data_IF_366188714710
#
_entry.id   IF_366188714710
#
_cell.length_a   1.000
_cell.length_b   1.000
_cell.length_c   1.000
_cell.angle_alpha   90.00
_cell.angle_beta   90.00
_cell.angle_gamma   90.00
#
_symmetry.space_group_name_H-M   'P 1'
#
loop_
_entity.id
_entity.type
_entity.pdbx_description
1 polymer ?
#
# COMPACT_ATOMS: atom_id res chain seq x y z
N UNK A 1 -11.40 -12.86 -0.31
CA UNK A 1 -10.25 -13.34 -0.28
C UNK A 1 -8.77 -12.24 0.33
N UNK A 2 -8.00 -12.25 0.83
CA UNK A 2 -7.09 -10.74 1.05
C UNK A 2 -5.67 -11.76 1.13
N UNK A 3 -5.10 -11.16 0.03
CA UNK A 3 -4.02 -11.01 -0.56
C UNK A 3 -3.15 -10.02 0.05
N UNK A 4 -1.67 -10.33 0.56
CA UNK A 4 -0.87 -9.63 1.39
C UNK A 4 -1.17 -9.50 3.03
N UNK A 5 -1.82 -10.47 3.42
CA UNK A 5 -2.67 -10.31 5.40
C UNK A 5 -1.45 -9.98 6.21
N UNK A 6 -0.13 -9.76 5.73
CA UNK A 6 0.70 -9.41 6.79
C UNK A 6 1.12 -8.15 6.60
N UNK A 7 1.06 -7.52 5.66
CA UNK A 7 1.20 -6.01 5.38
C UNK A 7 0.65 -4.84 5.85
N UNK A 8 1.06 -3.89 5.79
CA UNK A 8 0.33 -2.67 6.66
C UNK A 8 -1.34 -3.20 6.45
N UNK A 9 -1.78 -2.87 5.33
CA UNK A 9 -3.12 -2.55 4.84
C UNK A 9 -3.73 -3.88 4.76
N UNK A 10 -2.91 -4.97 4.44
CA UNK A 10 -3.80 -6.26 4.27
C UNK A 10 -4.48 -7.10 4.99
N UNK A 11 -3.55 -6.62 6.84
CA UNK A 11 -3.67 -7.24 7.80
C UNK A 11 -4.87 -6.29 8.29
N UNK A 12 -5.19 -5.26 8.09
CA UNK A 12 -6.31 -4.36 9.06
C UNK A 12 -7.37 -4.70 8.10
N UNK A 13 -7.25 -4.84 6.81
CA UNK A 13 -8.72 -5.16 5.67
C UNK A 13 -8.97 -6.83 6.40
N UNK A 14 -8.34 -7.64 6.46
CA UNK A 14 -8.94 -9.13 7.13
C UNK A 14 -9.14 -9.32 8.58
N UNK A 15 -9.03 -7.89 9.86
CA UNK A 15 -9.02 -7.49 10.79
C UNK A 15 -10.10 -6.97 10.92
N UNK A 16 -10.72 -6.11 9.90
CA UNK A 16 -11.57 -5.36 9.96
C UNK A 16 -13.19 -6.32 9.24
N UNK A 17 -12.67 -7.00 7.91
CA UNK A 17 -13.62 -7.81 7.45
C UNK A 17 -14.13 -8.65 9.12
N UNK A 18 -13.12 -9.02 9.20
CA UNK A 18 -13.76 -10.21 10.41
C UNK A 18 -14.62 -9.70 11.85
N UNK A 19 -14.31 -8.77 11.87
CA UNK A 19 -14.64 -7.54 12.92
C UNK A 19 -16.15 -7.67 12.48
N UNK A 20 -16.37 -7.61 11.25
CA UNK A 20 -17.78 -7.17 10.51
C UNK A 20 -18.90 -8.35 10.56
N UNK A 21 -18.04 -9.70 10.58
CA UNK A 21 -18.78 -11.28 10.82
C UNK A 21 -18.40 -11.23 9.77
N UNK A 22 -17.51 -10.94 8.53
CA UNK A 22 -17.91 -11.18 7.52
C UNK A 22 -16.53 -12.07 7.32
N UNK A 23 -16.80 -13.49 6.35
CA UNK A 23 -15.94 -14.66 5.92
C UNK A 23 -14.81 -14.45 5.54
N UNK A 24 -13.77 -14.39 5.86
CA UNK A 24 -12.47 -13.68 5.16
C UNK A 24 -11.17 -14.67 5.87
N UNK A 25 -10.87 -14.86 4.28
CA UNK A 25 -9.35 -15.48 4.40
C UNK A 25 -7.85 -14.76 4.14
N UNK A 26 -6.94 -15.27 4.74
CA UNK A 26 -5.91 -14.35 3.83
C UNK A 26 -4.62 -15.35 3.22
N UNK A 27 -4.12 -14.52 2.06
CA UNK A 27 -3.84 -15.57 1.44
C UNK A 27 -2.17 -15.67 1.00
N UNK A 28 -1.28 -16.31 1.18
CA UNK A 28 0.10 -15.99 1.35
C UNK A 28 0.87 -17.08 1.43
N UNK A 29 2.44 -17.34 1.24
CA UNK A 29 2.82 -18.65 1.63
C UNK A 29 3.19 -19.13 2.94
N UNK A 30 2.85 -18.25 3.96
CA UNK A 30 2.21 -18.60 5.49
C UNK A 30 1.04 -18.29 6.07
N UNK A 31 0.32 -17.71 5.20
CA UNK A 31 -1.19 -17.76 5.96
C UNK A 31 -2.60 -19.57 5.84
N UNK A 32 -3.17 -18.83 6.04
CA UNK A 32 -4.36 -20.35 6.26
C UNK A 32 -5.17 -20.75 4.61
N UNK A 33 -4.64 -19.58 3.90
CA UNK A 33 -4.81 -19.62 2.06
C UNK A 33 -3.33 -19.73 2.11
N UNK A 34 -2.73 -20.93 1.60
CA UNK A 34 -1.28 -20.75 0.50
C UNK A 34 -1.43 -20.04 -0.81
N UNK A 35 -0.49 -18.69 -0.75
CA UNK A 35 -0.50 -18.24 -1.96
C UNK A 35 0.44 -17.94 -2.33
N UNK A 36 1.30 -18.89 -3.45
CA UNK A 36 2.81 -17.95 -3.88
C UNK A 36 2.34 -17.70 -5.62
N UNK A 37 2.92 -16.22 -5.20
CA UNK A 37 2.80 -15.68 -6.62
C UNK A 37 4.00 -16.41 -8.02
N UNK A 38 5.11 -17.03 -7.43
CA UNK A 38 5.77 -18.06 -8.37
C UNK A 38 5.26 -19.55 -8.94
N UNK A 39 4.11 -19.86 -7.81
CA UNK A 39 3.55 -21.05 -8.23
C UNK A 39 2.09 -20.48 -8.43
N UNK A 40 2.20 -21.37 -10.28
CA UNK A 40 -0.01 -21.16 -10.81
C UNK A 40 -0.51 -22.49 -10.37
N UNK A 41 0.09 -23.57 -10.05
CA UNK A 41 -0.85 -24.60 -10.41
C UNK A 41 -1.74 -24.56 -9.52
N UNK A 42 -1.70 -24.13 -7.73
CA UNK A 42 -2.91 -23.91 -6.90
C UNK A 42 -3.50 -23.27 -7.46
N UNK A 43 -4.01 -22.32 -8.12
CA UNK A 43 -4.96 -20.89 -8.26
C UNK A 43 -6.44 -21.40 -8.43
N UNK A 44 -6.44 -22.87 -9.04
CA UNK A 44 -8.06 -23.10 -9.14
C UNK A 44 -8.52 -23.33 -7.55
N UNK A 45 -7.88 -24.27 -6.72
CA UNK A 45 -7.73 -24.77 -5.49
C UNK A 45 -7.73 -23.36 -4.60
N UNK A 46 -7.20 -22.61 -4.85
CA UNK A 46 -7.47 -20.67 -3.80
C UNK A 46 -7.98 -20.32 -4.58
N UNK A 47 -8.89 -20.37 -5.20
CA UNK A 47 -10.05 -19.55 -5.48
C UNK A 47 -11.47 -20.10 -5.01
N UNK A 48 -11.29 -21.50 -4.89
CA UNK A 48 -12.72 -21.96 -4.85
C UNK A 48 -13.57 -21.32 -3.55
N UNK A 49 -14.65 -21.08 -3.83
CA UNK A 49 -15.83 -20.78 -3.11
C UNK A 49 -15.52 -19.38 -2.66
N UNK A 50 -14.46 -18.18 -3.66
CA UNK A 50 -13.95 -17.05 -3.20
C UNK A 50 -15.41 -15.92 -3.86
N UNK A 51 -15.90 -15.33 -3.02
CA UNK A 51 -16.70 -14.53 -3.83
C UNK A 51 -16.14 -13.12 -4.27
N UNK A 52 -15.22 -12.27 -2.99
CA UNK A 52 -14.14 -11.24 -3.67
C UNK A 52 -13.28 -11.31 -2.87
N UNK A 53 -11.80 -10.51 -4.30
CA UNK A 53 -10.74 -10.69 -3.83
C UNK A 53 -9.89 -9.28 -3.90
N UNK A 54 -9.00 -8.88 -2.73
CA UNK A 54 -8.34 -7.79 -2.43
C UNK A 54 -6.90 -8.07 -2.75
N UNK A 55 -6.62 -7.51 -3.98
CA UNK A 55 -5.29 -7.83 -4.47
C UNK A 55 -3.91 -6.50 -3.84
N UNK A 56 -2.84 -7.28 -3.51
CA UNK A 56 -2.12 -6.02 -3.42
C UNK A 56 -0.79 -7.28 -4.33
N UNK A 57 -0.28 -5.69 -5.10
CA UNK A 57 0.94 -6.17 -6.14
C UNK A 57 2.28 -6.24 -5.47
N UNK A 58 2.64 -6.94 -4.94
CA UNK A 58 4.21 -7.29 -4.51
C UNK A 58 5.07 -5.93 -5.36
N UNK A 59 5.35 -4.75 -4.49
CA UNK A 59 6.22 -3.86 -5.03
C UNK A 59 7.82 -4.76 -5.74
N UNK A 60 8.57 -4.05 -6.86
CA UNK A 60 9.97 -4.55 -6.51
C UNK A 60 10.44 -6.13 -6.84
N UNK A 61 9.21 -6.36 -7.37
CA UNK A 61 9.65 -8.37 -7.87
C UNK A 61 9.42 -8.57 -8.81
N UNK A 62 8.69 -7.53 -9.70
CA UNK A 62 8.47 -8.42 -11.29
C UNK A 62 7.57 -9.12 -11.60
N UNK A 63 6.22 -8.99 -10.60
CA UNK A 63 5.47 -10.08 -10.30
C UNK A 63 3.71 -9.24 -10.73
N UNK A 64 4.09 -8.08 -11.57
CA UNK A 64 2.97 -7.86 -12.53
C UNK A 64 2.50 -8.97 -13.39
N UNK A 65 2.74 -9.28 -14.02
CA UNK A 65 2.17 -10.74 -14.63
C UNK A 65 1.63 -11.52 -14.08
N UNK A 66 2.35 -12.06 -13.05
CA UNK A 66 1.63 -13.27 -12.05
C UNK A 66 0.71 -12.78 -11.76
N UNK A 67 0.54 -11.61 -10.85
CA UNK A 67 -0.96 -11.04 -10.19
C UNK A 67 -1.65 -10.82 -11.22
N UNK A 68 -1.75 -9.82 -12.51
CA UNK A 68 -2.90 -10.17 -13.73
C UNK A 68 -3.37 -11.05 -13.96
N UNK A 69 -2.14 -12.74 -13.95
CA UNK A 69 -2.54 -13.69 -14.32
C UNK A 69 -3.53 -14.82 -13.40
N UNK A 70 -3.44 -13.88 -11.77
CA UNK A 70 -4.44 -14.39 -10.62
C UNK A 70 -5.79 -13.68 -10.73
N UNK A 71 -5.45 -12.57 -11.06
CA UNK A 71 -6.66 -11.68 -11.30
C UNK A 71 -7.72 -12.10 -12.51
N UNK A 72 -7.27 -12.60 -13.69
CA UNK A 72 -7.52 -13.10 -14.93
C UNK A 72 -8.60 -14.58 -14.22
N UNK A 73 -7.60 -15.42 -13.11
CA UNK A 73 -7.87 -17.12 -12.98
C UNK A 73 -9.24 -16.76 -12.06
N UNK A 74 -9.49 -15.67 -11.10
CA UNK A 74 -10.32 -15.16 -10.35
C UNK A 74 -11.59 -14.79 -11.29
N UNK A 75 -11.50 -14.27 -12.49
CA UNK A 75 -12.78 -14.00 -13.03
C UNK A 75 -13.34 -15.56 -13.38
N UNK A 76 -12.42 -16.43 -14.17
CA UNK A 76 -12.45 -17.19 -14.78
C UNK A 76 -13.47 -18.25 -13.91
N UNK A 77 -13.18 -18.38 -12.21
CA UNK A 77 -13.40 -19.08 -11.35
C UNK A 77 -14.98 -18.49 -10.97
N UNK A 78 -15.14 -16.88 -11.53
CA UNK A 78 -16.70 -16.41 -11.08
C UNK A 78 -16.59 -15.57 -9.82
N UNK A 79 -15.48 -15.71 -9.23
CA UNK A 79 -15.47 -14.34 -8.60
C UNK A 79 -15.72 -13.12 -8.64
N UNK A 80 -16.67 -12.53 -7.95
CA UNK A 80 -17.52 -11.53 -8.45
C UNK A 80 -17.61 -9.88 -7.97
N UNK A 81 -16.36 -9.45 -7.26
CA UNK A 81 -15.50 -8.26 -7.54
C UNK A 81 -14.49 -8.30 -6.98
N UNK A 82 -13.38 -7.36 -7.35
CA UNK A 82 -11.90 -7.50 -7.31
C UNK A 82 -11.68 -5.91 -6.89
N UNK A 83 -10.75 -5.53 -5.64
CA UNK A 83 -10.32 -4.56 -5.61
C UNK A 83 -8.80 -4.38 -5.35
N UNK A 84 -7.77 -4.07 -6.09
CA UNK A 84 -6.76 -4.05 -6.70
C UNK A 84 -6.04 -2.58 -5.75
N UNK A 85 -5.25 -3.20 -4.83
CA UNK A 85 -4.15 -2.13 -4.61
C UNK A 85 -3.31 -1.98 -4.98
N UNK A 86 -2.97 -0.59 -5.24
CA UNK A 86 -1.79 0.29 -6.45
C UNK A 86 -1.29 1.49 -5.02
N UNK A 87 -0.34 2.33 -6.27
CA UNK A 87 0.04 3.11 -5.44
C UNK A 87 -0.21 4.37 -6.02
N UNK A 88 -0.32 6.04 -5.33
CA UNK A 88 -0.60 7.07 -6.13
C UNK A 88 0.62 7.35 -7.21
N UNK A 89 -0.04 7.76 -8.19
CA UNK A 89 1.35 7.80 -9.20
C UNK A 89 1.53 6.62 -10.33
N UNK A 90 0.61 5.70 -10.07
CA UNK A 90 0.76 4.18 -10.81
C UNK A 90 -0.36 5.17 -11.96
N UNK A 91 -0.95 5.68 -12.08
CA UNK A 91 -1.71 5.96 -13.54
C UNK A 91 -0.84 6.48 -14.50
N UNK A 92 0.43 7.42 -14.14
CA UNK A 92 1.12 7.79 -14.86
C UNK A 92 2.96 6.87 -14.99
N UNK A 93 2.70 5.90 -14.47
CA UNK A 93 3.50 5.10 -14.44
C UNK A 93 3.55 4.12 -16.06
N UNK A 94 4.94 3.70 -16.84
CA UNK A 94 4.98 2.80 -17.29
C UNK A 94 3.57 1.69 -17.71
N UNK A 95 3.27 1.36 -18.93
CA UNK A 95 2.33 0.08 -18.51
C UNK A 95 2.54 -0.81 -18.58
N UNK A 96 3.54 -0.97 -18.43
CA UNK A 96 4.18 -2.33 -18.17
C UNK A 96 4.57 -2.74 -16.55
N UNK A 97 4.44 -1.54 -15.67
CA UNK A 97 4.58 -1.61 -14.70
C UNK A 97 3.74 -2.31 -13.99
N UNK A 98 4.17 -3.69 -12.97
CA UNK A 98 3.67 -4.62 -12.55
C UNK A 98 2.30 -4.29 -11.25
N UNK A 99 2.13 -2.56 -11.06
CA UNK A 99 0.67 -1.98 -10.81
C UNK A 99 -0.12 -2.13 -12.19
N UNK A 100 0.45 -1.21 -12.73
CA UNK A 100 -0.53 -0.77 -13.98
C UNK A 100 -1.09 -1.90 -14.76
N UNK A 101 -0.13 -3.07 -15.07
CA UNK A 101 -0.82 -4.20 -15.22
C UNK A 101 -1.88 -4.85 -14.44
N UNK A 102 -1.67 -4.97 -13.13
CA UNK A 102 -2.82 -5.62 -12.30
C UNK A 102 -3.85 -4.93 -12.38
N UNK A 103 -3.98 -3.46 -12.70
CA UNK A 103 -4.83 -2.07 -12.49
C UNK A 103 -6.25 -2.86 -13.73
N UNK A 104 -5.24 -2.69 -14.88
CA UNK A 104 -5.35 -3.06 -16.54
C UNK A 104 -6.51 -4.14 -16.76
N UNK A 105 -5.85 -5.65 -15.91
CA UNK A 105 -6.16 -6.58 -15.61
C UNK A 105 -7.51 -6.36 -15.29
N UNK A 106 -7.47 -6.15 -14.00
CA UNK A 106 -9.16 -5.95 -13.03
C UNK A 106 -9.91 -5.15 -14.17
N UNK A 107 -9.86 -3.99 -14.54
CA UNK A 107 -10.23 -3.30 -15.65
C UNK A 107 -11.59 -4.22 -16.43
N UNK A 108 -10.47 -4.86 -17.05
CA UNK A 108 -10.41 -5.94 -18.08
C UNK A 108 -11.75 -6.87 -17.97
N UNK A 109 -11.47 -7.55 -16.72
CA UNK A 109 -11.82 -9.37 -16.26
C UNK A 109 -13.05 -9.24 -15.61
N UNK A 110 -13.35 -7.76 -14.80
CA UNK A 110 -14.20 -8.06 -13.86
C UNK A 110 -15.45 -6.92 -14.06
N UNK A 111 -16.62 -6.95 -14.24
CA UNK A 111 -17.70 -6.38 -14.12
C UNK A 111 -17.65 -5.07 -12.75
N UNK A 112 -17.18 -5.98 -12.04
CA UNK A 112 -16.91 -5.06 -10.32
C UNK A 112 -15.63 -4.95 -9.49
N UNK A 113 -14.76 -4.38 -10.50
CA UNK A 113 -13.35 -3.92 -10.20
C UNK A 113 -13.63 -1.96 -9.56
N UNK A 114 -12.67 -2.46 -9.03
CA UNK A 114 -12.16 -1.15 -7.82
C UNK A 114 -10.89 -1.04 -7.50
N UNK A 115 -9.66 0.15 -8.09
CA UNK A 115 -9.03 0.24 -7.69
C UNK A 115 -8.32 1.29 -6.53
N UNK A 116 -7.61 1.01 -5.75
CA UNK A 116 -6.83 1.77 -4.54
C UNK A 116 -5.68 2.02 -4.65
N UNK A 117 -5.02 3.64 -5.21
CA UNK A 117 -3.90 4.48 -4.77
C UNK A 117 -3.62 5.00 -3.96
N UNK A 118 -3.41 4.48 -2.96
CA UNK A 118 -2.54 5.05 -1.59
C UNK A 118 -1.13 5.97 -1.58
N UNK A 119 -1.51 7.01 -1.16
CA UNK A 119 -0.06 8.14 -1.15
C UNK A 119 0.65 6.65 0.17
N UNK A 120 2.01 7.67 0.36
CA UNK A 120 2.65 7.14 1.52
C UNK A 120 1.83 7.32 2.89
N UNK A 121 2.17 5.76 3.80
CA UNK A 121 1.05 5.63 4.78
C UNK A 121 1.72 6.41 5.90
N UNK A 122 1.01 7.01 6.70
CA UNK A 122 1.12 6.93 8.65
C UNK A 122 2.54 6.04 9.21
N UNK A 123 1.49 4.49 8.82
CA UNK A 123 2.82 3.59 9.69
C UNK A 123 3.71 2.81 9.36
N UNK A 124 4.03 3.97 7.93
CA UNK A 124 5.60 4.11 7.63
C UNK A 124 6.69 4.16 8.48
N UNK A 125 6.01 5.41 9.65
CA UNK A 125 6.89 5.91 10.42
C UNK A 125 7.12 5.06 12.09
N UNK A 126 6.36 3.81 12.05
CA UNK A 126 5.78 3.07 12.93
C UNK A 126 6.13 1.30 12.86
N UNK A 127 6.10 0.73 11.57
CA UNK A 127 6.72 -0.69 11.32
C UNK A 127 6.54 -0.33 9.58
N UNK A 128 6.86 -1.94 8.67
CA UNK A 128 7.49 -1.75 7.30
C UNK A 128 9.15 -0.80 7.46
N UNK A 129 9.04 -0.85 6.03
CA UNK A 129 10.25 -0.31 5.55
C UNK A 129 11.35 0.80 6.63
N UNK A 130 10.81 1.59 6.39
CA UNK A 130 10.98 3.00 6.96
C UNK A 130 11.22 2.89 9.01
N UNK A 131 10.32 1.96 9.63
CA UNK A 131 10.82 1.65 10.62
C UNK A 131 12.43 0.97 10.61
N UNK A 132 12.15 0.17 9.91
CA UNK A 132 13.44 -1.18 10.12
C UNK A 132 14.64 -0.08 9.58
N UNK A 133 14.68 0.78 8.75
CA UNK A 133 15.56 1.83 8.21
C UNK A 133 15.88 2.32 9.81
N UNK A 134 14.95 2.80 10.17
CA UNK A 134 15.51 3.96 11.32
C UNK A 134 15.64 3.09 12.43
N UNK A 135 15.46 1.82 12.87
CA UNK A 135 15.84 1.01 14.02
C UNK A 135 16.89 0.95 13.51
N UNK A 136 17.67 0.42 12.44
CA UNK A 136 19.16 0.09 12.20
C UNK A 136 20.15 1.53 12.54
N UNK A 137 19.27 2.93 12.62
CA UNK A 137 20.24 4.13 12.84
C UNK A 137 20.16 4.46 13.90
N UNK A 138 19.76 3.78 15.17
CA UNK A 138 19.46 4.39 16.27
C UNK A 138 18.10 5.68 16.00
N UNK A 139 16.79 5.27 15.19
CA UNK A 139 15.76 5.69 15.33
C UNK A 139 16.20 7.15 13.86
N UNK A 140 17.37 7.34 13.07
CA UNK A 140 17.25 8.26 12.45
C UNK A 140 17.13 7.71 10.80
N UNK A 141 15.99 8.29 10.42
CA UNK A 141 15.36 8.03 8.74
C UNK A 141 16.06 8.65 8.34
N UNK A 142 17.25 7.92 6.98
CA UNK A 142 17.85 8.43 6.09
C UNK A 142 17.16 8.22 4.57
N UNK A 143 16.65 9.15 3.84
CA UNK A 143 16.23 9.54 3.10
C UNK A 143 16.39 10.37 1.68
N UNK A 144 16.42 10.14 0.52
CA UNK A 144 16.94 10.77 -0.37
C UNK A 144 15.84 12.04 -1.00
N UNK A 145 15.27 12.59 -0.21
CA UNK A 145 14.32 13.61 -0.44
C UNK A 145 14.56 14.93 0.44
N UNK A 146 14.00 15.66 -0.27
CA UNK A 146 14.60 16.98 0.05
C UNK A 146 13.79 17.33 1.76
N UNK A 147 14.29 18.56 2.09
CA UNK A 147 13.62 19.00 3.43
C UNK A 147 12.10 19.56 3.42
N UNK A 148 12.07 20.14 2.01
CA UNK A 148 10.79 20.93 1.72
C UNK A 148 9.83 19.82 1.03
N UNK A 149 10.14 18.67 0.97
CA UNK A 149 9.31 17.81 0.60
C UNK A 149 8.22 17.34 1.13
N UNK A 150 7.28 17.58 0.70
CA UNK A 150 5.92 17.83 1.20
C UNK A 150 5.02 16.48 1.04
N UNK A 151 4.26 15.86 1.23
CA UNK A 151 3.62 14.46 1.47
C UNK A 151 1.99 14.47 2.14
N UNK A 152 0.97 13.97 1.21
CA UNK A 152 0.03 14.10 1.94
C UNK A 152 -0.55 12.31 2.44
N UNK A 153 0.12 12.45 3.78
CA UNK A 153 0.24 11.07 3.54
C UNK A 153 -0.81 10.69 4.36
N UNK A 154 -1.49 9.26 4.21
CA UNK A 154 -2.85 8.81 4.34
C UNK A 154 -2.72 7.57 5.18
N UNK A 155 -3.45 7.58 6.12
CA UNK A 155 -3.32 6.39 7.10
C UNK A 155 -3.68 5.12 6.67
N UNK A 156 -3.06 3.97 7.10
CA UNK A 156 -3.11 2.64 6.30
C UNK A 156 -4.59 2.11 6.88
N UNK A 157 -5.43 2.57 8.04
CA UNK A 157 -6.76 2.48 8.23
C UNK A 157 -7.88 2.55 7.27
N UNK A 158 -7.68 4.14 6.85
CA UNK A 158 -8.30 4.89 5.91
C UNK A 158 -8.05 3.59 4.52
N UNK A 159 -6.62 3.62 4.06
CA UNK A 159 -7.08 2.61 3.22
C UNK A 159 -7.71 1.31 3.19
N UNK A 160 -7.38 0.56 4.07
CA UNK A 160 -8.01 -0.77 4.79
C UNK A 160 -9.57 -0.77 4.88
N UNK A 161 -10.06 0.73 5.41
CA UNK A 161 -11.44 0.64 5.64
C UNK A 161 -12.39 1.11 4.12
N UNK A 162 -11.66 1.67 3.27
CA UNK A 162 -11.96 2.44 1.69
C UNK A 162 -12.02 0.38 0.85
N UNK A 163 -10.70 -0.09 1.28
CA UNK A 163 -10.63 -1.74 0.76
C UNK A 163 -11.88 -2.42 0.88
N UNK A 164 -12.38 -2.36 2.36
CA UNK A 164 -13.41 -3.12 3.13
C UNK A 164 -14.63 -2.61 2.38
N UNK A 165 -15.18 -1.19 2.52
CA UNK A 165 -16.13 -0.37 1.75
C UNK A 165 -16.25 -0.69 0.67
N UNK A 166 -15.16 -1.20 -0.18
CA UNK A 166 -15.35 -1.52 -1.87
C UNK A 166 -15.58 -3.00 -2.08
N UNK A 167 -14.99 -3.50 -1.10
CA UNK A 167 -15.45 -5.43 -0.76
C UNK A 167 -17.02 -5.60 -0.60
N UNK A 168 -17.27 -4.93 -0.22
CA UNK A 168 -18.83 -5.17 0.30
C UNK A 168 -19.63 -4.21 0.09
N UNK A 169 -19.69 -3.01 -0.56
CA UNK A 169 -20.24 -2.23 -1.14
C UNK A 169 -20.39 -1.76 -2.89
N UNK A 170 -21.25 -0.90 -2.87
CA UNK A 170 -21.07 -0.34 -4.40
C UNK A 170 -20.23 0.56 -4.79
N UNK A 171 -19.11 -0.08 -5.50
CA UNK A 171 -17.66 0.73 -5.77
C UNK A 171 -17.50 0.40 -7.29
N UNK A 172 -18.04 -0.18 -7.69
CA UNK A 172 -17.34 -1.17 -8.79
C UNK A 172 -17.16 0.42 -10.00
N UNK A 173 -16.20 0.14 -10.76
CA UNK A 173 -15.65 1.20 -12.02
C UNK A 173 -14.94 2.17 -11.24
N UNK A 174 -14.97 2.43 -9.76
CA UNK A 174 -14.30 3.62 -8.80
C UNK A 174 -12.73 3.12 -9.10
N UNK A 175 -12.51 4.33 -9.25
CA UNK A 175 -10.92 4.98 -8.72
C UNK A 175 -10.47 5.97 -7.87
N UNK A 176 -9.62 5.35 -6.88
CA UNK A 176 -9.31 5.92 -5.39
C UNK A 176 -8.00 6.57 -5.22
N UNK A 177 -7.68 7.73 -5.33
CA UNK A 177 -6.22 8.68 -4.52
C UNK A 177 -6.20 8.89 -3.69
N UNK A 178 -5.61 7.87 -2.42
CA UNK A 178 -6.01 8.07 -1.24
C UNK A 178 -5.39 8.84 -0.44
N UNK A 179 -5.54 10.18 -0.06
CA UNK A 179 -4.49 10.85 1.00
C UNK A 179 -4.66 11.62 2.27
N UNK A 180 -4.39 11.71 3.07
CA UNK A 180 -4.45 12.36 3.99
C UNK A 180 -5.19 14.03 4.01
N UNK A 181 -5.81 14.20 4.98
CA UNK A 181 -6.09 15.89 4.84
C UNK A 181 -5.28 16.89 4.74
N UNK A 182 -4.09 16.96 4.98
CA UNK A 182 -2.81 18.04 4.36
C UNK A 182 -2.00 17.47 4.17
N UNK A 183 -0.57 18.03 3.27
CA UNK A 183 0.82 17.87 3.24
C UNK A 183 1.84 17.95 4.34
N UNK A 184 2.47 17.13 5.01
CA UNK A 184 3.46 17.21 5.27
C UNK A 184 4.41 16.81 5.03
N UNK A 185 5.30 17.74 5.48
CA UNK A 185 6.95 16.85 4.67
C UNK A 185 7.37 15.78 6.08
N UNK A 186 8.36 14.96 5.34
CA UNK A 186 9.09 13.52 5.90
C UNK A 186 9.82 14.67 7.45
N UNK A 187 10.17 15.83 7.31
CA UNK A 187 10.86 16.41 9.03
C UNK A 187 10.16 16.39 9.96
N UNK A 188 8.70 17.06 9.28
CA UNK A 188 8.29 17.26 10.02
C UNK A 188 6.95 16.19 10.58
N UNK A 189 6.57 15.47 9.68
CA UNK A 189 6.13 14.19 10.49
C UNK A 189 7.05 12.98 11.45
N UNK A 190 8.65 12.99 10.95
CA UNK A 190 9.51 12.52 11.85
C UNK A 190 9.52 13.25 13.33
N UNK A 191 9.37 14.89 13.15
CA UNK A 191 9.46 15.66 14.81
C UNK A 191 8.04 15.63 15.35
N UNK A 192 7.05 15.26 14.66
CA UNK A 192 5.60 14.68 15.73
C UNK A 192 5.87 13.36 16.30
N UNK A 193 6.74 12.48 15.73
CA UNK A 193 6.86 11.10 15.88
C UNK A 193 7.69 10.80 17.71
N UNK A 194 8.07 12.20 18.12
CA UNK A 194 9.34 12.54 19.00
C UNK A 194 8.43 12.08 20.49
N UNK A 195 8.75 11.43 21.04
CA UNK A 195 8.39 11.32 22.27
C UNK A 195 7.26 10.00 22.45
N UNK A 196 6.61 9.26 21.62
CA UNK A 196 5.57 8.10 20.96
C UNK A 196 6.51 6.81 20.89
N UNK A 197 6.10 6.03 20.58
CA UNK A 197 6.67 4.61 20.32
C UNK A 197 6.90 4.46 19.34
N UNK A 198 6.73 5.23 18.18
CA UNK A 198 7.44 4.72 17.18
C UNK A 198 8.97 5.15 17.42
N UNK A 199 9.46 4.16 16.34
CA UNK A 199 11.41 4.21 16.34
C UNK A 199 11.86 4.85 15.52
N UNK A 200 11.27 6.11 14.74
CA UNK A 200 11.89 7.07 14.11
C UNK A 200 11.44 8.23 14.53
N UNK A 201 12.43 8.70 14.74
CA UNK A 201 12.44 10.19 15.54
C UNK A 201 13.68 11.33 15.36
N UNK A 202 14.73 10.51 14.86
CA UNK A 202 15.16 11.62 13.59
C UNK A 202 15.32 11.54 12.43
N UNK A 203 15.41 12.13 11.52
CA UNK A 203 15.05 12.75 9.70
C UNK A 203 16.99 13.21 9.57
N UNK A 204 17.06 12.64 8.53
CA UNK A 204 18.49 12.96 7.69
C UNK A 204 18.42 12.89 6.50
N UNK A 205 18.35 13.64 5.28
CA UNK A 205 18.68 13.69 4.08
C UNK A 205 20.14 13.16 4.00
N UNK A 206 19.89 12.21 2.55
CA UNK A 206 21.34 11.80 1.69
C UNK A 206 20.88 11.97 0.52
N UNK A 207 21.64 11.27 -0.13
CA UNK A 207 21.71 11.37 -1.39
C UNK A 207 21.19 9.83 -2.28
N UNK A 208 20.80 10.33 -3.34
CA UNK A 208 20.33 8.59 -3.78
C UNK A 208 21.02 7.82 -4.28
N UNK A 209 22.50 7.74 -4.45
CA UNK A 209 23.74 6.72 -4.33
C UNK A 209 23.79 6.14 -3.00
N UNK A 210 23.72 7.37 -1.86
CA UNK A 210 23.91 6.70 -0.43
C UNK A 210 22.60 5.89 0.15
N UNK A 211 21.81 6.24 -0.61
CA UNK A 211 20.56 5.41 -0.07
C UNK A 211 20.60 4.20 -0.80
N UNK A 212 21.00 4.20 -2.21
CA UNK A 212 21.16 3.09 -2.91
C UNK A 212 21.92 2.05 -2.36
N UNK A 213 23.27 2.60 -1.95
CA UNK A 213 24.24 1.92 -1.36
C UNK A 213 23.87 1.38 0.31
N UNK A 214 23.11 1.73 1.04
CA UNK A 214 22.69 1.30 1.97
C UNK A 214 21.59 0.62 2.32
N UNK A 215 20.81 0.48 1.04
CA UNK A 215 19.45 -0.41 0.66
C UNK A 215 20.22 -1.85 0.19
N UNK A 216 20.91 -1.75 -0.76
CA UNK A 216 22.28 -2.96 -1.04
C UNK A 216 22.67 -3.46 -0.40
N UNK A 217 23.36 -3.03 1.10
CA UNK A 217 23.83 -3.43 1.74
C UNK A 217 23.06 -4.28 2.95
N UNK A 218 21.71 -4.00 2.93
CA UNK A 218 20.91 -4.90 3.41
C UNK A 218 20.22 -6.21 2.69
N UNK A 219 20.83 -6.15 1.56
CA UNK A 219 19.77 -7.45 0.92
C UNK A 219 18.93 -7.08 -0.17
N UNK A 220 18.99 -5.92 0.16
CA UNK A 220 17.08 -5.73 -0.69
C UNK A 220 17.90 -5.54 -2.45
N UNK A 221 16.90 -6.29 -3.31
CA UNK A 221 16.72 -6.37 -4.86
C UNK A 221 16.80 -4.62 -5.89
N UNK A 222 17.60 -4.84 -6.60
CA UNK A 222 17.86 -3.45 -7.26
C UNK A 222 16.28 -2.84 -7.88
N UNK A 223 15.50 -3.70 -8.36
CA UNK A 223 14.35 -3.32 -8.85
C UNK A 223 12.94 -2.83 -7.30
N UNK A 224 13.41 -3.10 -6.49
CA UNK A 224 12.90 -2.62 -4.76
C UNK A 224 13.39 -1.21 -4.88
N UNK A 225 14.79 -1.21 -5.16
CA UNK A 225 15.21 0.04 -4.84
C UNK A 225 14.88 0.87 -5.95
N UNK A 226 14.92 0.67 -6.60
CA UNK A 226 14.54 1.79 -7.91
C UNK A 226 13.23 2.15 -7.96
N UNK A 227 12.68 1.21 -7.75
CA UNK A 227 10.72 1.34 -7.54
C UNK A 227 10.60 2.55 -6.19
N UNK A 228 11.56 2.26 -5.10
CA UNK A 228 11.49 3.48 -4.15
C UNK A 228 12.05 4.80 -4.33
N UNK A 229 12.76 4.91 -5.40
CA UNK A 229 13.87 6.26 -5.89
C UNK A 229 12.87 7.06 -7.12
N UNK A 230 12.21 6.36 -7.39
CA UNK A 230 11.08 6.35 -8.38
C UNK A 230 10.12 7.17 -7.53
N UNK A 231 9.69 6.76 -6.40
CA UNK A 231 8.82 7.07 -5.54
C UNK A 231 9.13 8.48 -5.15
N UNK A 232 10.37 8.33 -4.24
CA UNK A 232 11.20 9.68 -3.86
C UNK A 232 10.95 10.87 -4.87
N UNK A 233 11.50 10.33 -6.18
CA UNK A 233 11.42 11.68 -6.80
C UNK A 233 10.54 12.46 -7.39
N UNK A 234 9.23 11.01 -7.58
CA UNK A 234 8.03 11.71 -7.78
C UNK A 234 7.69 12.60 -6.24
N UNK A 235 8.06 12.67 -4.95
CA UNK A 235 7.70 12.95 -4.01
C UNK A 235 8.30 14.66 -4.21
N UNK A 236 9.77 14.65 -4.15
CA UNK A 236 10.52 15.86 -4.59
C UNK A 236 10.15 16.42 -5.85
N UNK A 237 9.22 16.19 -6.52
CA UNK A 237 9.00 16.91 -7.79
C UNK A 237 7.72 17.35 -7.07
N UNK A 238 7.17 17.27 -6.20
CA UNK A 238 5.73 17.63 -5.30
C UNK A 238 4.25 17.25 -5.64
N UNK A 239 4.63 15.61 -6.40
CA UNK A 239 3.27 15.23 -7.11
C UNK A 239 3.28 14.25 -6.33
N UNK A 240 3.30 14.18 -4.48
CA UNK A 240 2.99 13.34 -3.62
C UNK A 240 2.13 14.04 -2.38
N UNK A 241 2.17 15.39 -2.66
CA UNK A 241 1.60 16.64 -1.85
C UNK A 241 -0.03 16.98 -2.28
N UNK A 242 -0.11 16.73 -3.16
CA UNK A 242 -1.99 16.64 -3.56
C UNK A 242 -3.02 16.25 -2.75
N UNK A 243 -3.85 16.56 -1.97
CA UNK A 243 -5.08 16.00 -1.41
C UNK A 243 -6.25 15.87 -2.17
N UNK A 244 -6.93 14.69 -1.53
CA UNK A 244 -7.74 14.32 -2.85
C UNK A 244 -9.18 14.54 -1.70
N UNK A 245 -10.02 14.21 -2.10
CA UNK A 245 -11.66 13.96 -1.78
C UNK A 245 -11.86 12.29 -1.50
N UNK A 246 -10.80 11.33 -1.89
CA UNK A 246 -11.26 10.24 -2.08
C UNK A 246 -11.79 9.19 -0.79
N UNK A 247 -10.63 9.78 0.01
CA UNK A 247 -11.40 8.67 1.52
C UNK A 247 -12.47 9.22 1.96
N UNK A 248 -12.87 10.62 1.80
CA UNK A 248 -14.06 10.75 1.85
C UNK A 248 -15.53 10.50 1.23
N UNK A 249 -15.27 10.35 -0.23
CA UNK A 249 -16.28 10.13 -0.64
C UNK A 249 -16.27 7.99 -0.77
N UNK A 250 -15.27 7.66 -0.74
CA UNK A 250 -15.22 6.07 -0.04
C UNK A 250 -15.97 5.98 1.36
N UNK A 251 -15.49 6.70 2.29
CA UNK A 251 -15.89 6.47 3.30
C UNK A 251 -17.19 7.25 4.03
N UNK A 252 -17.60 8.62 3.33
CA UNK A 252 -18.59 9.08 4.15
C UNK A 252 -17.83 10.32 5.26
N UNK A 253 -16.46 10.29 5.49
CA UNK A 253 -15.74 10.82 6.27
C UNK A 253 -14.76 11.48 5.99
N UNK A 254 -14.00 12.03 6.88
CA UNK A 254 -12.71 12.85 6.77
C UNK A 254 -11.59 12.08 6.34
N UNK A 255 -10.32 11.96 5.67
CA UNK A 255 -8.91 11.46 6.21
C UNK A 255 -8.65 11.36 7.70
N UNK A 256 -8.35 10.59 8.30
CA UNK A 256 -7.72 11.04 9.73
C UNK A 256 -6.21 11.71 9.45
N UNK A 257 -6.20 12.83 10.11
CA UNK A 257 -4.83 13.69 9.90
C UNK A 257 -3.71 12.97 10.70
N UNK A 258 -2.74 13.29 10.56
CA UNK A 258 -1.23 12.93 10.98
C UNK A 258 -1.78 13.23 12.59
N UNK A 259 -1.69 14.54 13.09
CA UNK A 259 -1.90 14.81 14.77
C UNK A 259 -2.84 13.57 15.44
N UNK A 260 -3.72 13.03 14.90
CA UNK A 260 -4.85 12.12 15.33
C UNK A 260 -3.91 10.81 15.38
N UNK A 261 -3.43 10.27 14.38
CA UNK A 261 -2.45 9.07 14.45
C UNK A 261 -1.19 9.04 15.39
N UNK A 262 -0.54 10.22 15.44
CA UNK A 262 0.08 10.38 16.82
C UNK A 262 -0.28 10.83 18.17
N UNK A 263 -1.34 10.88 18.59
CA UNK A 263 -2.11 10.94 19.97
C UNK A 263 -1.90 9.51 19.89
N UNK A 264 -2.67 8.74 19.31
CA UNK A 264 -2.77 7.14 19.58
C UNK A 264 -1.53 6.12 19.59
N UNK A 265 -0.73 7.14 19.01
CA UNK A 265 0.91 6.14 19.31
C UNK A 265 1.36 6.22 20.37
N UNK A 266 1.04 7.59 21.40
CA UNK A 266 1.77 7.65 22.36
C UNK A 266 0.72 6.51 23.89
N UNK A 267 -0.36 6.38 23.75
CA UNK A 267 -1.69 5.43 24.32
C UNK A 267 -0.91 4.19 24.23
#
# INVERSE_FOLDING_TARGET
MVTGPTGMVGRRVLTELRRRGITAAGASRTSEVRLDWTDTSDWDEVLDGVESVFVVTPIGRSLGNRVAGFIEKAAEKGVDKAVVMSSMGSEHAPSDSDQCVAEERARKVFDKWTVLRPNWLHQDFTEGTFAGLARSRNGRLELPVRKHTAVSFVDARDVANTAVAALVGDHAGREYTLTGPEPVTFKQFVRMTKGTDSPVWRFKKIDEAGFYFRARNRGWGDRYIDTLNERFAAAVAGRAAEVTEDVRAALGRDPGPVAKFIREETA
#
